data_IF_516162160521
#
_entry.id   IF_516162160521
#
_cell.length_a   1.000
_cell.length_b   1.000
_cell.length_c   1.000
_cell.angle_alpha   90.00
_cell.angle_beta   90.00
_cell.angle_gamma   90.00
#
_symmetry.space_group_name_H-M   'P 1'
#
loop_
_entity.id
_entity.type
_entity.pdbx_description
1 polymer ?
#
# COMPACT_ATOMS: atom_id res chain seq x y z
N UNK A 1 18.76 -27.08 -9.59
CA UNK A 1 18.49 -27.51 -8.20
C UNK A 1 17.05 -28.18 -7.64
N UNK A 2 17.15 -29.34 -7.33
CA UNK A 2 15.68 -29.95 -6.95
C UNK A 2 15.57 -29.56 -5.74
N UNK A 3 14.20 -28.74 -5.61
CA UNK A 3 13.56 -28.39 -4.49
C UNK A 3 12.89 -29.32 -3.56
N UNK A 4 13.06 -29.25 -2.34
CA UNK A 4 12.97 -30.01 -1.33
C UNK A 4 11.31 -29.57 -0.83
N UNK A 5 10.44 -30.70 -0.65
CA UNK A 5 9.00 -30.84 -0.67
C UNK A 5 9.08 -29.32 1.27
N UNK A 6 10.23 -29.44 1.87
CA UNK A 6 10.17 -28.19 2.56
C UNK A 6 10.22 -26.37 1.90
N UNK A 7 10.46 -26.73 0.69
CA UNK A 7 10.54 -25.35 -0.09
C UNK A 7 9.65 -24.90 -0.88
N UNK A 8 8.58 -25.86 -1.24
CA UNK A 8 7.47 -25.62 -1.83
C UNK A 8 6.46 -25.22 -0.67
N UNK A 9 6.18 -25.48 0.40
CA UNK A 9 5.72 -25.28 1.76
C UNK A 9 5.98 -23.14 1.43
N UNK A 10 7.26 -23.17 1.92
CA UNK A 10 7.65 -21.87 1.90
C UNK A 10 7.29 -20.54 1.09
N UNK A 11 7.33 -21.27 -0.21
CA UNK A 11 6.66 -20.19 -1.61
C UNK A 11 5.38 -20.48 -1.54
N UNK A 12 4.80 -21.40 -1.38
CA UNK A 12 2.93 -21.38 -1.37
C UNK A 12 2.76 -19.79 -0.30
N UNK A 13 3.36 -20.12 1.00
CA UNK A 13 2.84 -19.03 2.28
C UNK A 13 3.36 -17.80 1.77
N UNK A 14 4.83 -17.48 0.91
CA UNK A 14 4.88 -16.29 0.36
C UNK A 14 3.63 -15.71 -0.40
N UNK A 15 2.95 -16.54 -0.93
CA UNK A 15 2.09 -15.65 -2.04
C UNK A 15 0.91 -15.44 -1.22
N UNK A 16 0.65 -16.36 -0.33
CA UNK A 16 -0.59 -16.10 0.58
C UNK A 16 -0.81 -14.81 1.39
N UNK A 17 0.53 -14.93 2.12
CA UNK A 17 0.93 -13.63 2.79
C UNK A 17 0.79 -12.61 1.90
N UNK A 18 1.42 -12.48 0.66
CA UNK A 18 1.50 -11.21 -0.15
C UNK A 18 0.22 -11.06 -0.68
N UNK A 19 -1.05 -11.98 -1.19
CA UNK A 19 -2.27 -11.70 -1.41
C UNK A 19 -3.31 -11.29 0.06
N UNK A 20 -2.56 -11.63 1.11
CA UNK A 20 -3.24 -11.07 2.28
C UNK A 20 -2.78 -9.52 2.37
N UNK A 21 -0.90 -9.11 2.53
CA UNK A 21 -0.81 -7.81 2.16
C UNK A 21 -1.90 -7.18 1.42
N UNK A 22 -2.22 -7.50 0.11
CA UNK A 22 -2.93 -6.83 -1.23
C UNK A 22 -4.22 -6.93 -0.15
N UNK A 23 -4.78 -7.32 0.43
CA UNK A 23 -6.63 -7.33 0.34
C UNK A 23 -6.44 -6.20 2.17
N UNK A 24 -5.50 -6.36 2.83
CA UNK A 24 -5.10 -5.54 3.63
C UNK A 24 -5.24 -3.82 3.08
N UNK A 25 -4.09 -3.60 2.41
CA UNK A 25 -3.77 -2.67 1.48
C UNK A 25 -5.70 -1.65 0.93
N UNK A 26 -5.94 -3.28 0.35
CA UNK A 26 -7.25 -2.69 -0.32
C UNK A 26 -8.26 -1.98 1.09
N UNK A 27 -8.51 -2.92 1.69
CA UNK A 27 -9.45 -2.22 3.14
C UNK A 27 -8.96 -1.06 3.39
N UNK A 28 -8.13 -1.32 3.61
CA UNK A 28 -6.98 0.55 3.95
C UNK A 28 -7.29 1.46 3.25
N UNK A 29 -7.15 1.58 1.68
CA UNK A 29 -7.60 2.73 0.62
C UNK A 29 -8.69 2.75 0.56
N UNK A 30 -9.76 1.75 0.57
CA UNK A 30 -11.37 1.93 0.89
C UNK A 30 -11.69 2.66 1.78
N UNK A 31 -11.04 2.05 3.03
CA UNK A 31 -11.67 3.04 4.18
C UNK A 31 -11.15 4.54 4.04
N UNK A 32 -10.07 4.68 3.81
CA UNK A 32 -9.80 6.18 3.41
C UNK A 32 -10.50 6.97 2.72
N UNK A 33 -10.49 6.61 1.91
CA UNK A 33 -11.79 6.49 0.59
C UNK A 33 -13.11 6.78 0.94
N UNK A 34 -13.76 5.81 1.93
CA UNK A 34 -15.08 6.30 2.08
C UNK A 34 -15.28 6.52 3.64
N UNK A 35 -13.59 7.46 4.03
CA UNK A 35 -13.67 8.75 5.43
C UNK A 35 -14.95 9.53 5.37
N UNK A 36 -15.41 9.97 4.10
CA UNK A 36 -16.80 10.72 3.54
C UNK A 36 -17.96 10.21 4.63
N UNK A 37 -18.01 8.76 4.65
CA UNK A 37 -18.90 7.69 5.36
C UNK A 37 -19.55 8.21 7.15
N UNK A 38 -20.13 8.85 7.92
CA UNK A 38 -19.93 8.51 9.20
C UNK A 38 -20.06 7.14 9.48
N UNK A 39 -19.58 5.76 9.83
CA UNK A 39 -19.60 4.88 10.81
C UNK A 39 -19.69 4.96 12.39
N UNK A 40 -19.28 6.48 12.58
CA UNK A 40 -18.78 7.39 14.04
C UNK A 40 -20.59 7.16 14.67
N UNK A 41 -20.35 6.20 16.16
CA UNK A 41 -21.51 5.88 17.21
C UNK A 41 -21.85 7.68 17.47
N UNK A 42 -22.74 7.88 17.72
CA UNK A 42 -23.37 9.17 18.43
C UNK A 42 -22.42 9.27 19.54
N UNK A 43 -21.74 8.22 20.03
CA UNK A 43 -20.24 8.80 21.23
C UNK A 43 -19.40 9.12 21.03
N UNK A 44 -19.25 9.20 19.50
CA UNK A 44 -17.73 9.42 18.81
C UNK A 44 -16.67 8.72 18.63
N UNK A 45 -17.59 7.32 19.29
CA UNK A 45 -16.58 6.05 18.98
C UNK A 45 -16.52 5.01 17.90
N UNK A 46 -15.90 4.38 17.21
CA UNK A 46 -15.65 2.75 16.40
C UNK A 46 -15.68 1.83 17.06
N UNK A 47 -17.10 1.46 16.22
CA UNK A 47 -17.28 -0.47 16.52
C UNK A 47 -15.76 -1.09 16.78
N UNK A 48 -16.05 -1.95 17.94
CA UNK A 48 -14.90 -2.75 18.09
C UNK A 48 -14.48 -3.54 16.63
N UNK A 49 -14.91 -4.07 16.36
CA UNK A 49 -15.11 -4.93 15.06
C UNK A 49 -14.13 -4.18 13.77
N UNK A 50 -14.30 -2.87 13.85
CA UNK A 50 -13.50 -2.13 12.94
C UNK A 50 -12.23 -1.78 13.29
N UNK A 51 -12.32 -0.99 14.46
CA UNK A 51 -10.98 -0.83 14.94
C UNK A 51 -9.98 -2.34 15.22
N UNK A 52 -10.66 -3.02 15.27
CA UNK A 52 -9.48 -4.60 14.68
C UNK A 52 -8.93 -4.60 13.83
N UNK A 53 -10.14 -4.58 12.45
CA UNK A 53 -10.04 -4.69 11.05
C UNK A 53 -8.90 -3.53 10.60
N UNK A 54 -9.09 -2.45 11.13
CA UNK A 54 -8.09 -1.33 10.81
C UNK A 54 -6.80 -2.09 11.55
N UNK A 55 -6.34 -2.23 12.86
CA UNK A 55 -5.29 -2.87 12.93
C UNK A 55 -4.27 -3.80 12.84
N UNK A 56 -5.11 -4.71 12.18
CA UNK A 56 -4.63 -5.84 11.07
C UNK A 56 -4.23 -5.81 9.74
N UNK A 57 -5.21 -4.49 9.49
CA UNK A 57 -4.98 -4.00 8.18
C UNK A 57 -3.85 -3.32 8.49
N UNK A 58 -2.93 -2.69 9.66
CA UNK A 58 -1.85 -1.83 9.40
C UNK A 58 -0.77 -2.74 9.57
N UNK A 59 -1.04 -4.03 10.73
CA UNK A 59 0.20 -5.34 11.18
C UNK A 59 0.26 -5.74 9.90
N UNK A 60 -0.58 -6.08 8.87
CA UNK A 60 0.13 -6.74 7.66
C UNK A 60 0.27 -5.62 6.46
N UNK A 61 0.22 -4.54 6.10
CA UNK A 61 0.66 -3.53 5.52
C UNK A 61 2.16 -2.77 6.03
N UNK A 62 2.13 -2.52 7.21
CA UNK A 62 3.63 -1.70 8.15
C UNK A 62 4.59 -2.81 8.52
N UNK A 63 3.87 -4.18 8.88
CA UNK A 63 5.04 -5.48 9.73
C UNK A 63 5.07 -6.27 8.26
N UNK A 64 4.16 -7.22 7.56
CA UNK A 64 4.36 -8.11 6.95
C UNK A 64 5.14 -7.97 5.68
N UNK A 65 4.77 -6.85 4.85
CA UNK A 65 4.77 -6.60 3.67
C UNK A 65 6.18 -6.38 3.49
N UNK A 66 6.64 -5.74 4.70
CA UNK A 66 8.41 -5.06 4.13
C UNK A 66 9.01 -6.28 4.85
N UNK A 67 8.80 -6.87 5.58
CA UNK A 67 9.34 -8.41 5.58
C UNK A 67 9.44 -9.28 4.29
N UNK A 68 8.39 -8.99 3.86
CA UNK A 68 7.91 -9.92 2.57
C UNK A 68 8.96 -8.83 1.34
N UNK A 69 8.93 -7.92 1.56
CA UNK A 69 10.44 -7.50 0.70
C UNK A 69 11.56 -7.44 1.04
N UNK A 70 11.90 -7.98 2.13
CA UNK A 70 13.68 -8.26 2.46
C UNK A 70 13.47 -9.96 2.23
N UNK A 71 12.24 -10.45 2.39
CA UNK A 71 12.45 -12.18 2.81
C UNK A 71 13.26 -12.81 1.31
N UNK A 72 13.82 -12.54 0.81
CA UNK A 72 14.53 -13.27 -0.13
C UNK A 72 14.65 -14.69 -0.33
N UNK A 73 14.82 -15.37 0.82
CA UNK A 73 14.88 -17.38 1.05
C UNK A 73 13.47 -17.31 0.80
N UNK A 74 12.38 -16.85 0.94
CA UNK A 74 10.96 -17.53 0.60
C UNK A 74 10.43 -17.47 -0.71
N UNK A 75 11.42 -16.43 -1.85
CA UNK A 75 10.79 -16.45 -3.12
C UNK A 75 11.58 -17.74 -3.86
N UNK A 76 10.77 -18.16 -5.08
CA UNK A 76 11.25 -18.94 -6.08
C UNK A 76 11.42 -18.51 -7.04
N UNK A 77 12.53 -19.00 -8.34
CA UNK A 77 13.10 -18.30 -9.48
C UNK A 77 11.40 -17.17 -9.78
N UNK A 78 10.38 -17.37 -9.84
CA UNK A 78 9.95 -16.66 -10.26
C UNK A 78 9.22 -15.61 -9.85
N UNK A 79 8.95 -15.70 -8.41
CA UNK A 79 8.99 -14.81 -7.49
C UNK A 79 10.29 -13.48 -7.63
N UNK A 80 11.40 -14.21 -7.66
CA UNK A 80 12.64 -13.26 -8.11
C UNK A 80 12.02 -12.54 -9.34
N UNK A 81 11.95 -13.33 -10.33
CA UNK A 81 11.64 -12.71 -11.62
C UNK A 81 10.82 -11.13 -11.46
N UNK A 82 9.67 -11.83 -10.82
CA UNK A 82 8.47 -10.55 -10.45
C UNK A 82 9.04 -9.19 -9.38
N UNK A 83 10.08 -9.71 -8.51
CA UNK A 83 10.13 -8.86 -7.75
C UNK A 83 11.45 -8.16 -8.35
N UNK A 84 11.99 -7.89 -9.53
CA UNK A 84 13.35 -7.17 -10.33
C UNK A 84 12.35 -6.27 -10.90
N UNK A 85 11.29 -6.97 -11.65
CA UNK A 85 10.20 -6.51 -12.50
C UNK A 85 9.40 -5.21 -11.75
N UNK A 86 8.56 -5.87 -10.70
CA UNK A 86 8.29 -4.72 -9.30
C UNK A 86 9.07 -3.51 -9.23
N UNK A 87 10.56 -3.59 -9.03
CA UNK A 87 11.19 -2.82 -8.57
C UNK A 87 11.08 -1.89 -9.53
N UNK A 88 11.66 -1.97 -10.70
CA UNK A 88 11.88 -1.40 -12.15
C UNK A 88 10.20 -0.44 -11.95
N UNK A 89 9.14 -1.24 -12.17
CA UNK A 89 8.16 -0.24 -11.87
C UNK A 89 7.75 0.55 -10.64
N UNK A 90 8.01 0.44 -9.69
CA UNK A 90 8.36 0.99 -8.30
C UNK A 90 8.91 2.65 -9.01
N UNK A 91 10.44 2.30 -9.44
CA UNK A 91 11.13 3.43 -9.86
C UNK A 91 10.15 4.54 -10.32
N UNK A 92 9.90 4.05 -11.74
CA UNK A 92 8.68 4.93 -12.38
C UNK A 92 7.86 5.54 -11.44
N UNK A 93 7.15 4.57 -11.11
CA UNK A 93 5.79 5.02 -9.82
C UNK A 93 6.52 5.96 -9.01
N UNK A 94 7.39 5.85 -8.31
CA UNK A 94 8.28 6.85 -7.45
C UNK A 94 8.46 8.42 -7.60
N UNK A 95 8.62 8.30 -8.89
CA UNK A 95 9.41 9.45 -9.61
C UNK A 95 7.91 10.56 -10.40
N UNK A 96 6.86 9.51 -10.79
CA UNK A 96 6.38 9.77 -11.35
C UNK A 96 4.59 10.68 -10.54
N UNK A 97 4.50 9.46 -9.80
CA UNK A 97 3.07 9.85 -8.91
C UNK A 97 3.52 11.10 -8.16
N UNK A 98 4.12 11.79 -7.43
CA UNK A 98 4.59 13.29 -7.12
C UNK A 98 4.05 13.97 -8.11
N UNK A 99 4.60 14.28 -9.25
CA UNK A 99 4.66 15.25 -10.31
C UNK A 99 2.97 14.83 -10.42
N UNK A 100 2.63 14.06 -10.46
CA UNK A 100 0.82 13.60 -11.23
C UNK A 100 0.09 13.86 -10.17
N UNK A 101 0.41 13.68 -8.85
CA UNK A 101 -0.28 14.29 -7.71
C UNK A 101 -0.67 15.81 -7.67
N UNK A 102 0.82 16.44 -7.65
CA UNK A 102 1.28 17.87 -7.99
C UNK A 102 0.42 18.63 -8.65
N UNK A 103 0.74 18.03 -9.73
CA UNK A 103 -0.42 18.73 -11.27
C UNK A 103 -1.78 18.72 -11.05
N UNK A 104 -1.69 17.57 -10.45
CA UNK A 104 -3.30 17.42 -9.82
C UNK A 104 -3.91 18.14 -8.94
N UNK A 105 -3.25 18.44 -7.91
CA UNK A 105 -3.70 19.37 -6.71
C UNK A 105 -3.67 20.99 -7.44
N UNK A 106 -2.60 21.54 -8.38
CA UNK A 106 -2.70 23.06 -8.88
C UNK A 106 -3.92 23.13 -9.82
N UNK A 107 -4.44 21.99 -10.69
CA UNK A 107 -5.40 22.20 -11.51
C UNK A 107 -6.87 22.03 -10.47
N UNK A 108 -7.00 21.67 -9.62
CA UNK A 108 -8.00 21.80 -9.13
C UNK A 108 -8.18 23.04 -7.50
N UNK A 109 -6.72 23.76 -7.55
CA UNK A 109 -6.77 24.74 -7.22
C UNK A 109 -7.08 25.74 -7.62
N UNK A 110 -6.97 25.97 -9.24
CA UNK A 110 -7.04 26.66 -10.35
C UNK A 110 -8.65 26.84 -10.79
N UNK A 111 -9.34 25.53 -10.87
CA UNK A 111 -10.67 25.66 -11.10
C UNK A 111 -11.81 25.86 -9.68
N UNK A 112 -11.19 25.96 -8.56
CA UNK A 112 -12.16 25.90 -7.75
C UNK A 112 -11.64 27.50 -6.54
N UNK A 113 -10.74 28.09 -6.87
CA UNK A 113 -10.39 29.23 -6.36
C UNK A 113 -10.49 29.49 -4.81
N UNK A 114 -10.28 28.18 -4.31
CA UNK A 114 -10.59 27.82 -2.90
C UNK A 114 -9.49 28.91 -2.08
N UNK A 115 -9.27 28.86 -0.78
CA UNK A 115 -8.24 29.40 -0.24
C UNK A 115 -7.28 28.32 0.55
N UNK A 116 -7.92 27.17 0.65
CA UNK A 116 -7.09 26.15 0.57
C UNK A 116 -7.51 24.98 -0.34
N UNK A 117 -6.30 23.97 -0.89
CA UNK A 117 -7.18 23.07 -1.77
C UNK A 117 -7.62 21.87 -0.69
N UNK A 118 -9.14 21.28 -1.60
CA UNK A 118 -10.14 20.49 -1.28
C UNK A 118 -9.27 19.47 -0.50
N UNK A 119 -9.81 18.45 0.51
CA UNK A 119 -8.93 17.09 0.74
C UNK A 119 -9.08 16.38 -0.57
N UNK A 120 -8.32 15.48 -0.99
CA UNK A 120 -7.34 15.01 -0.06
C UNK A 120 -6.18 15.68 -0.14
N UNK A 121 -6.27 16.94 -1.32
CA UNK A 121 -5.21 17.83 -1.82
C UNK A 121 -5.10 18.60 -0.81
N UNK A 122 -5.23 19.04 0.23
CA UNK A 122 -5.30 19.76 1.68
C UNK A 122 -3.63 18.55 2.41
N UNK A 123 -3.37 17.53 2.14
CA UNK A 123 -2.73 17.21 3.01
C UNK A 123 -1.01 17.40 2.27
N UNK A 124 -0.60 17.66 1.24
CA UNK A 124 -0.03 18.20 1.16
C UNK A 124 0.32 19.68 1.83
N UNK A 125 -0.82 20.20 2.11
CA UNK A 125 0.01 21.51 3.01
C UNK A 125 -0.34 21.31 4.38
N UNK A 126 -0.57 20.08 5.11
CA UNK A 126 -0.13 19.57 6.55
C UNK A 126 1.30 19.98 7.21
N UNK A 127 1.56 20.55 8.32
CA UNK A 127 2.72 20.37 9.01
C UNK A 127 2.52 19.06 9.23
N UNK A 128 3.23 18.19 8.80
CA UNK A 128 4.21 17.13 9.30
C UNK A 128 5.56 17.12 9.78
N UNK A 129 5.27 15.88 11.09
CA UNK A 129 7.44 15.89 11.37
C UNK A 129 7.83 15.10 10.67
N UNK A 130 9.05 15.37 10.62
CA UNK A 130 9.98 14.25 9.92
C UNK A 130 9.96 12.67 10.13
N UNK A 131 9.48 12.43 11.21
CA UNK A 131 9.23 10.92 11.60
C UNK A 131 8.15 10.24 10.85
N UNK A 132 6.80 11.37 11.17
CA UNK A 132 5.69 10.87 10.30
C UNK A 132 5.89 10.66 8.88
N UNK A 133 6.68 11.60 8.15
CA UNK A 133 6.63 11.61 7.13
C UNK A 133 7.52 10.32 6.82
N UNK A 134 8.03 10.51 7.10
CA UNK A 134 9.34 8.68 6.94
C UNK A 134 8.41 7.66 6.92
N UNK A 135 7.41 7.74 8.51
CA UNK A 135 6.69 6.29 8.42
C UNK A 135 5.51 6.13 7.39
N UNK A 136 5.19 7.24 7.19
CA UNK A 136 4.14 7.48 5.93
C UNK A 136 4.97 6.83 4.73
N UNK A 137 5.81 7.43 4.52
CA UNK A 137 6.63 6.96 2.99
C UNK A 137 6.82 5.79 3.02
N UNK A 138 7.44 5.07 3.99
CA UNK A 138 7.76 3.60 4.17
C UNK A 138 6.48 2.55 4.15
N UNK A 139 5.09 3.05 4.77
CA UNK A 139 3.92 2.08 4.15
C UNK A 139 3.20 2.40 2.68
N UNK A 140 3.18 3.65 2.45
CA UNK A 140 2.94 3.84 0.91
C UNK A 140 3.96 2.95 0.43
N UNK A 141 5.01 3.00 0.74
CA UNK A 141 6.26 2.32 -0.45
C UNK A 141 5.94 0.88 -0.28
N UNK A 142 5.78 0.21 1.00
CA UNK A 142 5.26 -1.08 0.96
C UNK A 142 4.06 -1.36 0.41
N UNK A 143 3.00 -0.75 0.61
CA UNK A 143 2.02 -1.29 -0.40
C UNK A 143 2.26 -1.05 -1.35
N UNK A 144 2.60 0.11 -2.37
CA UNK A 144 2.68 -0.11 -3.52
C UNK A 144 3.61 -1.09 -4.31
N UNK A 145 4.72 -1.60 -3.15
CA UNK A 145 5.36 -2.90 -3.56
C UNK A 145 4.15 -3.67 -3.92
N UNK A 146 3.43 -3.84 -3.03
CA UNK A 146 2.82 -4.97 -3.01
C UNK A 146 1.60 -5.22 -3.68
N UNK A 147 1.04 -4.20 -4.53
CA UNK A 147 0.15 -3.50 -5.08
C UNK A 147 0.71 -4.09 -6.78
N UNK A 148 1.67 -3.46 -6.88
CA UNK A 148 2.13 -3.76 -8.34
C UNK A 148 2.97 -5.20 -8.42
N UNK A 149 3.42 -5.91 -7.59
CA UNK A 149 3.47 -7.12 -7.50
C UNK A 149 2.79 -8.00 -7.76
N UNK A 150 1.69 -7.65 -7.50
CA UNK A 150 0.09 -9.00 -7.40
C UNK A 150 -0.32 -7.98 -8.56
N UNK A 151 -0.82 -6.87 -9.18
CA UNK A 151 -0.93 -6.71 -10.42
C UNK A 151 0.00 -7.72 -11.52
N UNK A 152 1.16 -7.07 -11.96
CA UNK A 152 2.24 -8.10 -12.58
C UNK A 152 2.10 -9.88 -12.42
N UNK A 153 2.02 -9.69 -11.06
CA UNK A 153 1.62 -11.66 -11.29
C UNK A 153 0.05 -12.09 -11.53
N UNK A 154 -0.91 -11.08 -11.54
CA UNK A 154 -1.85 -11.42 -12.14
C UNK A 154 -2.13 -11.23 -13.69
N UNK A 155 -1.47 -10.05 -14.38
CA UNK A 155 -1.07 -9.97 -15.94
C UNK A 155 -0.20 -10.89 -16.22
N UNK A 156 0.55 -11.88 -15.81
CA UNK A 156 1.65 -12.91 -16.38
C UNK A 156 1.21 -14.19 -15.79
N UNK A 157 -0.66 -14.39 -15.20
CA UNK A 157 -1.28 -15.50 -15.06
C UNK A 157 -2.03 -15.49 -15.90
N UNK A 158 -2.64 -14.72 -16.80
CA UNK A 158 -3.39 -14.48 -18.43
C UNK A 158 -2.49 -15.29 -19.44
#
# INVERSE_FOLDING_TARGET
MQATKTDRGLYRWYYRLMNLCLLAGVVLIADAALSVAPLVYADGSYPAWYLALGYIGIFLASFVAPVLVVARFMRDEYAEQLFHRTTDVMIYVAVAVPFVIFAAAVVVYAITSAPEAPYPFNLFMEEITVWKAMWEAYEYFCLLFVFIFQFLRWKDSR
#
